data_IF_731868704966
#
_entry.id   IF_731868704966
#
_cell.length_a   1.000
_cell.length_b   1.000
_cell.length_c   1.000
_cell.angle_alpha   90.00
_cell.angle_beta   90.00
_cell.angle_gamma   90.00
#
_symmetry.space_group_name_H-M   'P 1'
#
loop_
_entity.id
_entity.type
_entity.pdbx_description
1 polymer ?
#
# COMPACT_ATOMS: atom_id res chain seq x y z
N UNK A 1 -0.38 -4.66 14.51
CA UNK A 1 0.77 -4.66 12.88
C UNK A 1 1.68 -5.03 13.44
N UNK A 2 2.69 -5.90 12.54
CA UNK A 2 3.68 -6.67 13.12
C UNK A 2 5.16 -5.40 12.02
N UNK A 3 6.29 -5.24 12.91
CA UNK A 3 6.92 -4.39 12.36
C UNK A 3 7.77 -4.75 10.68
N UNK A 4 7.68 -5.84 10.91
CA UNK A 4 7.51 -6.59 9.37
C UNK A 4 6.29 -6.08 8.02
N UNK A 5 5.34 -6.04 8.43
CA UNK A 5 4.33 -5.94 7.94
C UNK A 5 3.69 -4.31 7.73
N UNK A 6 4.09 -3.37 8.92
CA UNK A 6 4.23 -1.93 8.25
C UNK A 6 5.36 -1.75 7.12
N UNK A 7 6.43 -2.50 7.21
CA UNK A 7 7.29 -2.19 6.17
C UNK A 7 7.00 -2.84 4.82
N UNK A 8 6.65 -3.59 5.05
CA UNK A 8 6.12 -4.36 3.37
C UNK A 8 4.95 -3.72 3.19
N UNK A 9 4.10 -2.96 4.06
CA UNK A 9 2.96 -1.74 3.59
C UNK A 9 3.71 -0.88 3.07
N UNK A 10 4.72 -0.13 3.62
CA UNK A 10 5.33 0.71 2.98
C UNK A 10 6.01 1.06 1.62
N UNK A 11 6.81 -0.58 1.35
CA UNK A 11 7.43 -0.99 -0.04
C UNK A 11 5.98 -0.96 -1.36
N UNK A 12 5.17 -1.75 -0.49
CA UNK A 12 3.78 -1.74 -1.81
C UNK A 12 3.51 -0.39 -1.81
N UNK A 13 3.47 0.88 -0.97
CA UNK A 13 3.10 2.06 -1.33
C UNK A 13 4.19 2.24 -2.41
N UNK A 14 5.10 2.72 -2.49
CA UNK A 14 5.84 2.79 -3.21
C UNK A 14 5.96 2.04 -4.79
N UNK A 15 5.78 0.68 -4.99
CA UNK A 15 5.58 0.30 -5.89
C UNK A 15 4.16 0.25 -6.51
N UNK A 16 3.05 0.88 -6.08
CA UNK A 16 1.75 1.46 -6.28
C UNK A 16 1.98 2.73 -7.04
N UNK A 17 2.75 3.46 -6.64
CA UNK A 17 3.55 4.74 -7.34
C UNK A 17 4.15 4.17 -8.69
N UNK A 18 4.94 3.46 -8.97
CA UNK A 18 5.86 3.11 -9.68
C UNK A 18 5.02 2.70 -10.96
N UNK A 19 3.85 1.33 -10.56
CA UNK A 19 2.45 1.37 -11.54
C UNK A 19 1.82 2.25 -11.47
N UNK A 20 1.13 3.50 -11.11
CA UNK A 20 0.77 4.41 -11.63
C UNK A 20 1.00 5.24 -12.39
N UNK A 21 2.63 5.35 -12.61
CA UNK A 21 3.47 6.22 -13.83
C UNK A 21 4.04 5.36 -14.83
N UNK A 22 3.19 3.73 -15.09
CA UNK A 22 3.14 2.99 -15.89
C UNK A 22 4.26 2.08 -15.67
N UNK A 23 5.14 1.82 -15.06
CA UNK A 23 5.80 0.60 -14.42
C UNK A 23 5.40 -0.91 -14.98
N UNK A 24 5.69 -1.17 -15.53
CA UNK A 24 4.78 -2.61 -15.57
C UNK A 24 6.04 -3.83 -14.51
N UNK A 25 5.63 -4.85 -14.31
CA UNK A 25 6.38 -5.46 -13.30
C UNK A 25 5.60 -7.12 -13.31
N UNK A 26 6.53 -8.17 -13.56
CA UNK A 26 6.18 -9.74 -13.70
C UNK A 26 5.51 -10.30 -12.43
N UNK A 27 4.14 -10.50 -12.60
CA UNK A 27 3.32 -10.87 -11.50
C UNK A 27 2.60 -10.58 -11.19
N UNK A 28 1.48 -10.50 -9.51
CA UNK A 28 0.43 -9.98 -9.41
C UNK A 28 0.63 -8.56 -8.54
N UNK A 29 0.09 -7.76 -9.34
CA UNK A 29 0.16 -6.32 -9.31
C UNK A 29 0.25 -5.37 -7.87
N UNK A 30 0.91 -4.58 -7.61
CA UNK A 30 1.32 -4.10 -6.04
C UNK A 30 -0.45 -3.61 -5.95
N UNK A 31 -0.82 -3.15 -6.55
CA UNK A 31 -3.08 -2.72 -6.59
C UNK A 31 -3.28 -4.26 -6.10
N UNK A 32 -3.02 -5.06 -6.67
CA UNK A 32 -4.00 -6.71 -6.15
C UNK A 32 -3.47 -7.02 -5.21
N UNK A 33 -2.00 -7.05 -4.84
CA UNK A 33 -1.92 -7.04 -3.12
C UNK A 33 -1.79 -6.32 -2.13
N UNK A 34 -2.68 -5.12 -2.44
CA UNK A 34 -2.75 -4.27 -1.14
C UNK A 34 -4.66 -4.25 -1.48
N UNK A 35 -4.85 -4.37 -2.24
CA UNK A 35 -6.57 -4.66 -2.10
C UNK A 35 -6.83 -6.06 -1.53
N UNK A 36 -5.77 -7.07 -1.44
CA UNK A 36 -6.10 -8.31 -0.28
C UNK A 36 -6.01 -8.39 0.45
N UNK A 37 -4.61 -7.60 0.78
CA UNK A 37 -4.01 -8.00 1.92
C UNK A 37 -4.99 -6.79 3.29
N UNK A 38 -5.27 -5.77 2.63
CA UNK A 38 -5.73 -4.76 3.25
C UNK A 38 -6.76 -4.26 3.04
N UNK A 39 -7.88 -4.92 2.28
CA UNK A 39 -9.23 -4.67 2.19
C UNK A 39 -9.58 -3.36 1.54
N UNK A 40 -8.43 -2.75 0.92
CA UNK A 40 -8.83 -1.63 0.33
C UNK A 40 -9.65 -1.98 -0.96
N UNK A 41 -10.72 -0.30 -1.94
CA UNK A 41 -11.37 -0.68 -2.64
C UNK A 41 -11.00 0.39 -3.87
N UNK A 42 -11.52 0.83 -4.80
CA UNK A 42 -11.44 1.71 -5.52
C UNK A 42 -10.35 1.02 -6.53
N UNK A 43 -10.13 2.44 -7.53
CA UNK A 43 -8.90 2.88 -8.33
C UNK A 43 -7.73 2.91 -8.04
N UNK A 44 -6.66 2.67 -8.73
CA UNK A 44 -5.37 2.89 -8.14
C UNK A 44 -4.83 4.34 -7.51
N UNK A 45 -5.53 4.67 -8.02
CA UNK A 45 -5.19 6.26 -7.50
C UNK A 45 -5.62 5.97 -5.80
N UNK A 46 -6.86 6.11 -5.96
CA UNK A 46 -7.89 5.69 -4.76
C UNK A 46 -7.50 4.99 -3.96
N UNK A 47 -6.78 3.97 -4.20
CA UNK A 47 -6.43 2.54 -3.26
C UNK A 47 -5.10 3.23 -2.68
N UNK A 48 -4.20 4.22 -3.39
CA UNK A 48 -3.15 4.74 -3.27
C UNK A 48 -3.17 5.74 -2.01
N UNK A 49 -4.30 6.65 -2.18
CA UNK A 49 -4.39 7.86 -0.97
C UNK A 49 -4.84 7.01 -0.03
N UNK A 50 -5.92 5.61 0.16
CA UNK A 50 -6.37 5.04 1.29
C UNK A 50 -5.03 3.88 2.02
N UNK A 51 -4.24 3.74 1.33
CA UNK A 51 -2.99 3.02 2.34
C UNK A 51 -2.41 3.90 2.74
N UNK A 52 -2.18 5.48 1.63
CA UNK A 52 -1.25 6.43 2.41
C UNK A 52 -1.78 6.82 4.26
N UNK A 53 -3.26 7.02 3.80
CA UNK A 53 -3.49 7.45 5.34
C UNK A 53 -3.44 6.84 6.15
N UNK A 54 -3.79 5.27 5.15
CA UNK A 54 -3.25 4.03 6.45
C UNK A 54 -2.04 3.88 7.14
N UNK A 55 -1.42 4.13 6.19
CA UNK A 55 0.24 3.88 6.97
C UNK A 55 0.54 5.61 7.77
N UNK A 56 -0.05 6.30 8.18
CA UNK A 56 0.28 7.44 8.59
C UNK A 56 -0.49 6.89 10.54
N UNK A 57 -1.94 6.38 9.78
CA UNK A 57 -2.68 6.29 10.94
C UNK A 57 -1.73 4.96 12.28
N UNK A 58 -1.62 3.88 11.33
CA UNK A 58 -0.33 3.15 11.79
C UNK A 58 1.03 3.57 12.14
N UNK A 59 1.42 4.46 12.18
CA UNK A 59 2.56 5.39 12.24
C UNK A 59 2.06 6.25 13.36
N UNK A 60 1.19 6.23 14.03
CA UNK A 60 0.74 6.96 14.98
C UNK A 60 0.34 6.47 15.95
N UNK A 61 -0.27 5.25 16.15
CA UNK A 61 0.18 3.50 17.12
C UNK A 61 1.43 3.92 17.11
N UNK A 62 2.44 3.75 16.53
CA UNK A 62 3.34 3.35 17.32
C UNK A 62 3.88 4.08 17.86
N UNK A 63 3.85 5.40 17.73
CA UNK A 63 4.33 6.70 18.69
C UNK A 63 3.88 6.60 19.90
N UNK A 64 2.61 6.50 20.24
CA UNK A 64 1.97 6.41 21.50
C UNK A 64 2.35 5.06 22.32
#
# INVERSE_FOLDING_TARGET
>A
MNKIDFIQMCTLRGALRLELKGMKRRGKSAYAIIKRNYGLRGNKQSVLTQLCEKIEQEREYVKS
#
